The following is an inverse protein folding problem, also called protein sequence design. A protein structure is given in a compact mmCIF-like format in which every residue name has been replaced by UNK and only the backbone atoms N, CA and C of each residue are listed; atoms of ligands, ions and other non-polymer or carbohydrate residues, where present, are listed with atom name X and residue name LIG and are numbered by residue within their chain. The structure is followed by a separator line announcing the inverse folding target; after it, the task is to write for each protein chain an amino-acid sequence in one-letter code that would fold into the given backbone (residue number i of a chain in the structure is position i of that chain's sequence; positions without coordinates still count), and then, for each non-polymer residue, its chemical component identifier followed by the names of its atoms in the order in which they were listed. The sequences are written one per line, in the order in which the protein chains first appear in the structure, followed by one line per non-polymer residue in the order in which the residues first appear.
data_IF_967321022735
#
_entry.id   IF_967321022735
#
_cell.length_a   1.000
_cell.length_b   1.000
_cell.length_c   1.000
_cell.angle_alpha   90.00
_cell.angle_beta   90.00
_cell.angle_gamma   90.00
#
_symmetry.space_group_name_H-M   'P 1'
#
loop_
_entity.id
_entity.type
_entity.pdbx_description
1 polymer ?
#
# COMPACT_ATOMS: atom_id res chain seq x y z
N UNK A 1 -16.79 -2.97 -0.39
CA UNK A 1 -15.40 -1.92 0.00
C UNK A 1 -16.29 -1.03 -0.29
N UNK A 2 -15.91 0.37 0.74
CA UNK A 2 -16.17 1.69 0.29
C UNK A 2 -14.93 2.65 -0.81
N UNK A 3 -15.31 4.28 -1.12
CA UNK A 3 -14.54 4.75 -2.00
C UNK A 3 -13.37 5.14 -0.86
N UNK A 4 -13.72 5.94 0.49
CA UNK A 4 -13.12 6.34 1.36
C UNK A 4 -12.06 5.11 2.42
N UNK A 5 -12.67 4.46 2.08
CA UNK A 5 -11.51 2.88 2.41
C UNK A 5 -10.24 2.89 1.51
N UNK A 6 -10.58 3.03 0.12
CA UNK A 6 -9.88 2.64 -0.54
C UNK A 6 -8.82 4.30 -0.67
N UNK A 7 -9.09 5.27 -0.81
CA UNK A 7 -8.51 6.74 -0.50
C UNK A 7 -7.64 6.53 1.09
N UNK A 8 -8.01 5.87 2.15
CA UNK A 8 -6.99 5.60 3.43
C UNK A 8 -5.81 5.01 2.71
N UNK A 9 -6.27 3.58 2.31
CA UNK A 9 -5.21 2.64 1.67
C UNK A 9 -4.09 3.37 0.57
N UNK A 10 -4.65 4.31 0.17
CA UNK A 10 -4.09 4.86 -1.03
C UNK A 10 -3.24 5.89 -0.26
N UNK A 11 -3.41 7.10 0.75
CA UNK A 11 -2.96 7.58 1.32
C UNK A 11 -1.97 7.37 2.18
N UNK A 12 -2.22 6.06 2.92
CA UNK A 12 -0.62 5.62 3.53
C UNK A 12 0.49 5.00 3.17
N UNK A 13 -0.35 4.62 1.68
CA UNK A 13 1.05 4.22 0.68
C UNK A 13 1.71 4.98 0.26
N UNK A 14 0.98 6.01 0.04
CA UNK A 14 1.49 7.78 -0.83
C UNK A 14 2.70 8.20 0.61
N UNK A 15 2.19 8.26 1.59
CA UNK A 15 3.11 8.85 2.93
C UNK A 15 4.18 7.98 3.07
N UNK A 16 4.17 6.98 3.29
CA UNK A 16 4.87 5.78 3.25
C UNK A 16 6.16 6.07 1.97
N UNK A 17 5.85 6.22 0.73
CA UNK A 17 6.82 6.44 -0.03
C UNK A 17 7.49 7.72 -0.25
N UNK A 18 6.98 8.76 0.46
CA UNK A 18 6.96 10.21 0.23
C UNK A 18 7.82 10.37 1.45
N UNK A 19 8.24 9.72 2.58
CA UNK A 19 9.60 9.62 3.56
C UNK A 19 10.72 8.68 3.19
N UNK A 20 10.98 8.78 1.83
CA UNK A 20 11.81 7.78 1.26
C UNK A 20 12.44 8.33 0.59
N UNK A 21 14.03 8.96 1.08
CA UNK A 21 15.54 9.51 0.97
C UNK A 21 16.85 8.35 -0.26
N UNK A 22 15.52 7.97 -1.15
CA UNK A 22 16.18 7.59 -2.09
C UNK A 22 18.14 7.34 -2.83
N UNK A 23 18.54 8.70 -1.82
CA UNK A 23 20.37 9.27 -2.15
C UNK A 23 20.73 9.19 -0.86
N UNK A 24 20.11 8.89 0.07
CA UNK A 24 21.26 9.01 1.58
C UNK A 24 20.93 7.21 1.39
N UNK A 25 22.59 6.91 1.58
CA UNK A 25 23.30 5.49 1.92
C UNK A 25 23.21 5.21 3.44
N UNK A 26 22.79 6.33 4.47
CA UNK A 26 22.79 6.04 6.07
C UNK A 26 21.38 5.54 5.97
N UNK A 27 20.40 6.32 5.14
CA UNK A 27 19.15 5.96 5.39
C UNK A 27 18.36 4.73 4.91
N UNK A 28 19.40 3.81 3.83
CA UNK A 28 18.95 2.67 3.30
C UNK A 28 18.14 1.61 3.71
N UNK A 29 18.72 1.56 5.01
CA UNK A 29 17.74 -0.04 6.34
C UNK A 29 16.55 0.65 6.21
N UNK A 30 16.19 2.04 6.76
CA UNK A 30 15.00 2.60 6.83
C UNK A 30 14.07 3.01 5.49
N UNK A 31 14.42 2.90 4.48
CA UNK A 31 13.94 3.05 3.18
C UNK A 31 13.36 1.66 3.18
N UNK A 32 14.54 0.92 3.01
CA UNK A 32 13.68 -0.15 2.76
C UNK A 32 12.50 -0.57 3.38
N UNK A 33 12.81 -0.76 5.02
CA UNK A 33 11.53 -0.77 5.55
C UNK A 33 10.31 -0.35 5.44
N UNK A 34 10.51 1.10 4.97
CA UNK A 34 9.57 1.96 4.80
C UNK A 34 9.21 1.15 2.80
N UNK A 35 9.80 1.09 2.03
CA UNK A 35 9.81 0.42 1.44
C UNK A 35 8.28 -1.57 0.90
N UNK A 36 8.94 -1.91 1.79
CA UNK A 36 8.50 -3.13 1.85
C UNK A 36 7.16 -3.08 2.71
N UNK A 37 6.97 -1.85 3.77
CA UNK A 37 5.53 -1.91 4.55
C UNK A 37 4.49 -1.26 3.17
N UNK A 38 5.23 -0.26 2.53
CA UNK A 38 4.16 0.21 1.46
C UNK A 38 3.36 -1.23 0.42
N UNK A 39 4.88 -1.64 -0.06
CA UNK A 39 4.47 -2.83 -0.58
C UNK A 39 3.94 -4.11 0.32
N UNK A 40 3.83 -4.68 1.46
CA UNK A 40 2.75 -5.56 2.11
C UNK A 40 1.33 -4.42 2.09
N UNK A 41 1.24 -3.56 2.42
CA UNK A 41 -0.11 -2.81 2.02
C UNK A 41 -0.74 -2.80 0.76
N UNK A 42 -0.25 -2.58 -0.15
CA UNK A 42 -0.51 -2.72 -1.66
C UNK A 42 -1.07 -4.24 -2.02
N UNK A 43 -0.06 -5.12 -1.71
CA UNK A 43 -0.60 -6.90 -1.63
C UNK A 43 -1.80 -7.14 -1.38
N UNK A 44 -1.99 -6.52 0.25
CA UNK A 44 -3.36 -6.72 1.17
C UNK A 44 -4.83 -6.47 0.26
N UNK A 45 -4.52 -5.07 -0.24
CA UNK A 45 -5.42 -4.26 -1.22
C UNK A 45 -5.53 -4.94 -2.40
N UNK A 46 -4.84 -5.69 -2.82
CA UNK A 46 -4.62 -5.61 -4.22
C UNK A 46 -5.96 -7.13 -3.99
N UNK A 47 -5.44 -7.95 -2.67
CA UNK A 47 -5.67 -8.88 -2.28
C UNK A 47 -7.34 -9.00 -1.90
N UNK A 48 -8.12 -7.52 -1.33
CA UNK A 48 -8.98 -6.97 -0.62
C UNK A 48 -9.84 -7.03 -2.21
N UNK A 49 -9.58 -6.12 -3.35
CA UNK A 49 -10.09 -5.73 -4.01
C UNK A 49 -10.55 -7.08 -5.48
N UNK A 50 -9.50 -8.61 -5.27
CA UNK A 50 -9.96 -9.69 -5.85
C UNK A 50 -11.31 -10.02 -4.98
N UNK A 51 -11.35 -9.81 -3.82
CA UNK A 51 -12.46 -10.70 -3.21
C UNK A 51 -13.67 -9.80 -3.39
N UNK A 52 -13.65 -8.52 -3.33
CA UNK A 52 -14.56 -7.74 -3.62
C UNK A 52 -15.60 -8.01 -5.52
N UNK A 53 -14.05 -8.45 -5.89
CA UNK A 53 -14.72 -8.66 -7.35
C UNK A 53 -15.44 -9.90 -7.31
N UNK A 54 -14.23 -11.03 -6.81
CA UNK A 54 -15.76 -12.29 -6.87
C UNK A 54 -16.94 -11.81 -5.93
N UNK A 55 -17.04 -11.48 -4.49
CA UNK A 55 -18.29 -11.45 -4.36
C UNK A 55 -19.21 -10.93 -5.32
N UNK A 56 -18.82 -9.66 -6.02
CA UNK A 56 -20.21 -8.59 -6.33
C UNK A 56 -20.23 -9.87 -8.34
N UNK A 57 -19.32 -11.08 -8.29
CA UNK A 57 -19.62 -11.95 -9.34
C UNK A 57 -20.61 -12.83 -8.88
N UNK A 58 -20.59 -13.17 -7.54
CA UNK A 58 -21.54 -14.20 -7.14
C UNK A 58 -22.66 -13.33 -6.53
N UNK A 59 -23.58 -12.59 -6.77
CA UNK A 59 -24.39 -11.54 -6.25
C UNK A 59 -25.19 -11.42 -7.45
#
# INVERSE_FOLDING_TARGET
MTINHIYNIVIDIMNKLENIDFISLDKRKYNQQQLNEAYKILDNFKDELIREDIKRRHK
#
